data_IF_334490636692
#
_entry.id   IF_334490636692
#
_cell.length_a   1.000
_cell.length_b   1.000
_cell.length_c   1.000
_cell.angle_alpha   90.00
_cell.angle_beta   90.00
_cell.angle_gamma   90.00
#
_symmetry.space_group_name_H-M   'P 1'
#
loop_
_entity.id
_entity.type
_entity.pdbx_description
1 polymer ?
#
# COMPACT_ATOMS: atom_id res chain seq x y z
N UNK A 1 21.61 -50.60 -1.65
CA UNK A 1 23.20 -50.53 -2.80
C UNK A 1 24.05 -49.42 -2.45
N UNK A 2 25.78 -49.59 -2.53
CA UNK A 2 26.69 -48.77 -2.08
C UNK A 2 27.31 -48.63 -2.95
N UNK A 3 27.65 -47.26 -3.62
CA UNK A 3 28.40 -46.82 -4.74
C UNK A 3 29.03 -45.53 -4.55
N UNK A 4 30.53 -45.88 -4.33
CA UNK A 4 31.61 -44.86 -3.78
C UNK A 4 32.01 -43.63 -4.55
N UNK A 5 30.87 -43.64 -5.81
CA UNK A 5 31.29 -42.77 -7.30
C UNK A 5 29.86 -42.19 -7.72
N UNK A 6 30.27 -41.68 -9.12
CA UNK A 6 28.66 -41.48 -9.81
C UNK A 6 28.00 -42.96 -10.15
N UNK A 7 26.62 -42.77 -9.51
CA UNK A 7 25.48 -43.44 -10.60
C UNK A 7 24.22 -43.03 -11.41
N UNK A 8 24.18 -43.95 -12.98
CA UNK A 8 23.42 -43.20 -13.95
C UNK A 8 22.18 -44.94 -13.65
N UNK A 9 21.19 -44.26 -13.80
CA UNK A 9 20.20 -45.53 -14.02
C UNK A 9 19.17 -45.02 -15.31
N UNK A 10 19.51 -45.81 -16.14
CA UNK A 10 18.45 -45.52 -17.15
C UNK A 10 16.97 -46.40 -17.65
N UNK A 11 16.19 -46.20 -18.13
CA UNK A 11 14.76 -47.39 -18.24
C UNK A 11 15.38 -47.95 -19.45
N UNK A 12 15.01 -48.86 -20.25
CA UNK A 12 14.78 -49.25 -22.06
C UNK A 12 13.58 -49.26 -22.26
N UNK A 13 12.65 -49.68 -21.32
CA UNK A 13 11.33 -49.74 -21.18
C UNK A 13 10.31 -48.64 -21.10
N UNK A 14 9.36 -48.46 -22.38
CA UNK A 14 8.32 -47.51 -22.35
C UNK A 14 8.04 -47.40 -21.04
N UNK A 15 7.67 -46.11 -20.65
CA UNK A 15 6.98 -46.21 -18.95
C UNK A 15 7.70 -46.60 -17.95
N UNK A 16 8.52 -47.47 -17.98
CA UNK A 16 9.73 -48.01 -17.20
C UNK A 16 10.03 -47.25 -15.81
N UNK A 17 9.69 -47.40 -14.64
CA UNK A 17 9.86 -46.92 -13.23
C UNK A 17 11.13 -47.00 -12.77
N UNK A 18 12.26 -46.25 -11.71
CA UNK A 18 13.10 -45.94 -11.28
C UNK A 18 12.55 -45.97 -9.94
N UNK A 19 12.87 -47.22 -9.19
CA UNK A 19 13.08 -47.30 -7.44
C UNK A 19 14.02 -47.88 -6.75
N UNK A 20 14.27 -46.99 -5.82
CA UNK A 20 16.06 -46.71 -5.63
C UNK A 20 15.65 -46.32 -3.94
N UNK A 21 15.21 -47.28 -2.54
CA UNK A 21 15.04 -46.71 -1.90
C UNK A 21 15.87 -47.22 -0.75
N UNK A 22 17.17 -47.23 -1.31
CA UNK A 22 18.14 -47.69 -0.14
C UNK A 22 19.21 -47.51 -0.63
N UNK A 23 19.88 -46.20 -0.93
CA UNK A 23 21.07 -45.97 -1.66
C UNK A 23 22.15 -45.39 -0.77
N UNK A 24 23.53 -45.84 -0.91
CA UNK A 24 25.11 -45.08 -0.23
C UNK A 24 25.26 -44.71 -1.39
N UNK A 25 25.27 -43.48 -1.87
CA UNK A 25 25.62 -43.54 -2.81
C UNK A 25 26.59 -41.83 -2.98
N UNK A 26 28.18 -42.10 -2.84
CA UNK A 26 29.09 -40.27 -2.63
C UNK A 26 29.11 -39.44 -3.23
N UNK A 27 28.43 -40.07 -4.58
CA UNK A 27 28.59 -39.42 -6.03
C UNK A 27 27.64 -38.69 -6.50
N UNK A 28 27.13 -38.04 -7.80
CA UNK A 28 26.18 -37.90 -8.46
C UNK A 28 25.34 -38.89 -9.08
N UNK A 29 23.63 -38.60 -9.05
CA UNK A 29 22.93 -39.83 -9.60
C UNK A 29 21.88 -38.99 -10.07
N UNK A 30 22.25 -39.39 -11.56
CA UNK A 30 21.51 -39.84 -12.73
C UNK A 30 20.60 -40.25 -13.32
N UNK A 31 19.20 -39.88 -13.38
CA UNK A 31 18.19 -40.58 -13.66
C UNK A 31 17.65 -40.29 -15.09
N UNK A 32 16.94 -41.57 -15.75
CA UNK A 32 16.60 -41.35 -16.93
C UNK A 32 15.82 -42.26 -17.05
N UNK A 33 14.14 -41.69 -17.34
CA UNK A 33 12.92 -42.63 -17.64
C UNK A 33 12.72 -42.29 -18.99
N UNK A 34 12.12 -43.62 -19.62
CA UNK A 34 11.24 -43.32 -20.53
C UNK A 34 9.83 -43.24 -20.61
N UNK A 35 9.32 -42.31 -21.72
CA UNK A 35 7.84 -42.21 -21.35
C UNK A 35 7.13 -41.74 -20.42
N UNK A 36 6.06 -41.86 -19.61
CA UNK A 36 5.73 -41.37 -18.41
C UNK A 36 6.35 -42.14 -17.67
N UNK A 37 7.88 -42.82 -17.47
CA UNK A 37 8.04 -43.63 -16.24
C UNK A 37 8.49 -42.64 -15.17
N UNK A 38 7.69 -43.15 -13.59
CA UNK A 38 8.82 -42.17 -12.61
C UNK A 38 9.79 -42.70 -12.23
N UNK A 39 10.32 -41.69 -11.26
CA UNK A 39 11.57 -42.24 -10.34
C UNK A 39 11.46 -41.61 -8.74
N UNK A 40 11.75 -42.71 -8.15
CA UNK A 40 11.70 -42.77 -6.91
C UNK A 40 13.47 -43.26 -6.26
N UNK A 41 14.31 -41.92 -5.54
CA UNK A 41 15.59 -42.30 -4.88
C UNK A 41 15.07 -41.45 -3.58
N UNK A 42 15.89 -42.59 -2.57
CA UNK A 42 15.96 -42.59 -1.10
C UNK A 42 17.52 -42.63 -1.12
N UNK A 43 18.54 -41.50 -0.79
CA UNK A 43 19.99 -41.30 -0.32
C UNK A 43 20.08 -41.38 1.36
N UNK A 44 20.88 -42.34 1.87
CA UNK A 44 21.36 -42.40 3.26
C UNK A 44 22.12 -41.22 3.70
N UNK A 45 23.21 -40.57 2.68
CA UNK A 45 23.61 -39.60 2.47
C UNK A 45 22.87 -37.93 2.16
N UNK A 46 23.13 -36.75 1.52
CA UNK A 46 23.60 -36.09 0.94
C UNK A 46 23.37 -36.47 -0.63
N UNK A 47 22.26 -35.55 -1.24
CA UNK A 47 21.93 -36.16 -2.51
C UNK A 47 22.37 -35.24 -3.71
N UNK A 48 22.91 -35.61 -4.48
CA UNK A 48 23.52 -34.73 -5.99
C UNK A 48 23.19 -35.27 -7.28
N UNK A 49 22.02 -34.40 -7.91
CA UNK A 49 21.34 -34.80 -9.37
C UNK A 49 22.41 -34.77 -10.19
N UNK A 50 22.93 -35.59 -11.18
CA UNK A 50 23.47 -35.16 -11.98
C UNK A 50 22.21 -34.99 -13.48
N UNK A 51 22.98 -34.29 -14.46
CA UNK A 51 21.81 -34.27 -15.76
C UNK A 51 20.74 -35.36 -15.67
N UNK A 52 19.45 -35.51 -15.41
CA UNK A 52 18.36 -36.25 -15.25
C UNK A 52 17.51 -35.68 -16.27
N UNK A 53 16.77 -36.78 -16.76
CA UNK A 53 15.09 -36.74 -17.21
C UNK A 53 14.07 -37.71 -16.89
N UNK A 54 13.08 -37.27 -16.63
CA UNK A 54 12.27 -38.20 -15.81
C UNK A 54 11.23 -37.56 -16.29
N UNK A 55 10.19 -38.39 -17.13
CA UNK A 55 9.03 -38.19 -18.13
C UNK A 55 7.87 -38.85 -17.05
N UNK A 56 7.83 -38.92 -16.19
CA UNK A 56 6.62 -38.71 -14.79
C UNK A 56 7.27 -38.56 -13.61
N UNK A 57 6.68 -38.52 -12.61
CA UNK A 57 7.04 -38.16 -11.57
C UNK A 57 8.57 -38.37 -10.57
N UNK A 58 9.18 -37.14 -9.98
CA UNK A 58 10.03 -37.57 -9.23
C UNK A 58 9.82 -37.43 -8.06
N UNK A 59 10.29 -38.52 -6.97
CA UNK A 59 10.05 -38.38 -6.07
C UNK A 59 11.57 -38.38 -5.37
N UNK A 60 12.59 -37.54 -4.57
CA UNK A 60 14.04 -37.55 -4.05
C UNK A 60 14.11 -37.61 -2.18
N UNK A 61 14.60 -38.23 -1.70
CA UNK A 61 14.89 -38.04 -0.45
C UNK A 61 15.99 -37.85 -0.42
N UNK A 62 17.11 -37.00 0.40
CA UNK A 62 17.95 -36.97 1.50
C UNK A 62 17.91 -37.01 2.55
N UNK A 63 18.76 -38.19 3.45
CA UNK A 63 18.58 -38.71 4.82
C UNK A 63 19.78 -37.89 5.69
N UNK A 64 20.50 -37.92 5.31
CA UNK A 64 21.33 -36.93 6.51
C UNK A 64 22.40 -35.93 5.58
N UNK A 65 21.92 -35.30 4.37
CA UNK A 65 22.79 -34.07 4.02
C UNK A 65 21.96 -33.40 3.20
N UNK A 66 22.74 -32.31 2.79
CA UNK A 66 22.15 -31.32 1.34
C UNK A 66 21.46 -32.05 0.30
N UNK A 67 20.80 -31.71 -0.67
CA UNK A 67 19.77 -31.80 -1.91
C UNK A 67 20.99 -30.60 -3.05
N UNK A 68 21.60 -31.30 -3.64
CA UNK A 68 22.22 -30.65 -4.92
C UNK A 68 22.55 -30.77 -6.32
N UNK A 69 22.62 -30.51 -7.24
CA UNK A 69 22.72 -30.81 -8.83
C UNK A 69 23.94 -30.39 -9.31
N UNK A 70 24.65 -31.34 -10.01
CA UNK A 70 25.85 -30.58 -10.99
C UNK A 70 25.10 -31.00 -12.94
N UNK A 71 23.87 -31.13 -12.90
CA UNK A 71 23.20 -31.05 -14.22
C UNK A 71 22.11 -30.77 -14.22
N UNK A 72 21.27 -30.66 -15.14
CA UNK A 72 19.57 -30.05 -15.31
C UNK A 72 19.21 -31.04 -15.00
N UNK A 73 17.71 -30.83 -14.67
CA UNK A 73 16.67 -31.66 -13.92
C UNK A 73 15.66 -31.16 -15.38
N UNK A 74 15.29 -32.49 -16.16
CA UNK A 74 14.07 -32.24 -16.67
C UNK A 74 12.83 -33.05 -16.16
N UNK A 75 11.98 -32.42 -15.74
CA UNK A 75 11.09 -33.57 -15.11
C UNK A 75 9.26 -33.37 -15.50
N UNK A 76 8.68 -33.98 -16.16
CA UNK A 76 7.48 -33.67 -16.62
C UNK A 76 6.28 -33.80 -16.01
N UNK A 77 6.66 -34.75 -14.54
CA UNK A 77 5.43 -35.07 -13.82
C UNK A 77 5.71 -34.13 -11.96
N UNK A 78 5.06 -34.55 -11.49
CA UNK A 78 5.36 -34.28 -9.92
C UNK A 78 6.49 -33.84 -9.85
N UNK A 79 7.17 -32.91 -8.98
CA UNK A 79 8.99 -32.94 -8.56
C UNK A 79 8.18 -33.06 -6.80
N UNK A 80 8.80 -34.34 -5.61
CA UNK A 80 8.92 -34.04 -4.81
C UNK A 80 10.02 -34.46 -4.15
N UNK A 81 10.53 -32.90 -3.31
CA UNK A 81 12.12 -32.75 -2.41
C UNK A 81 12.07 -33.12 -1.22
N UNK A 82 12.68 -33.73 -0.79
CA UNK A 82 12.85 -34.47 0.90
C UNK A 82 14.22 -34.09 1.48
N UNK A 83 14.97 -33.50 2.32
CA UNK A 83 15.77 -33.34 3.23
C UNK A 83 15.40 -33.82 4.79
N UNK A 84 15.92 -34.76 5.15
CA UNK A 84 14.99 -35.26 6.43
C UNK A 84 16.44 -34.92 7.69
N UNK A 85 18.05 -34.49 7.48
CA UNK A 85 18.59 -33.91 8.55
C UNK A 85 18.16 -32.40 8.66
N UNK A 86 18.20 -32.27 9.83
CA UNK A 86 17.99 -30.74 10.77
C UNK A 86 19.35 -30.05 9.61
N UNK A 87 18.93 -29.00 9.26
CA UNK A 87 19.44 -27.77 8.50
C UNK A 87 19.99 -28.27 7.01
N UNK A 88 19.43 -29.07 6.84
CA UNK A 88 19.67 -29.51 5.42
C UNK A 88 19.06 -28.97 4.66
N UNK A 89 20.29 -28.02 3.41
CA UNK A 89 19.59 -27.40 2.20
C UNK A 89 19.13 -28.19 0.96
N UNK A 90 18.09 -27.53 0.11
CA UNK A 90 18.25 -27.79 -1.15
C UNK A 90 18.94 -26.77 -2.20
N UNK A 91 19.36 -26.88 -2.89
CA UNK A 91 19.93 -26.19 -3.96
C UNK A 91 20.12 -26.88 -5.34
N UNK A 92 19.31 -26.16 -6.08
CA UNK A 92 19.01 -26.61 -7.72
C UNK A 92 19.15 -25.42 -8.50
N UNK A 93 20.37 -24.97 -8.84
CA UNK A 93 20.03 -23.98 -9.54
C UNK A 93 21.23 -23.46 -10.69
N UNK A 94 20.43 -24.85 -11.72
CA UNK A 94 21.21 -25.15 -12.86
C UNK A 94 19.69 -24.05 -13.91
N UNK A 95 20.08 -23.28 -14.53
CA UNK A 95 19.43 -22.37 -15.27
C UNK A 95 18.90 -22.98 -16.47
N UNK A 96 18.94 -24.24 -16.73
CA UNK A 96 18.03 -25.39 -18.03
C UNK A 96 17.34 -25.95 -17.11
N UNK A 97 16.97 -26.28 -15.46
CA UNK A 97 15.74 -26.84 -15.39
C UNK A 97 14.67 -26.92 -16.11
N UNK A 98 13.63 -27.87 -16.15
CA UNK A 98 12.21 -27.67 -16.05
C UNK A 98 11.96 -28.73 -15.69
N UNK A 99 10.42 -27.89 -14.80
CA UNK A 99 9.70 -28.37 -13.35
C UNK A 99 8.60 -28.19 -14.53
N UNK A 100 8.05 -29.39 -15.35
CA UNK A 100 6.51 -29.15 -16.18
C UNK A 100 5.59 -29.29 -14.73
N UNK A 101 5.42 -30.08 -14.26
CA UNK A 101 4.24 -30.58 -12.90
C UNK A 101 4.72 -29.62 -11.94
N UNK A 102 4.24 -30.25 -10.67
CA UNK A 102 3.98 -29.21 -9.09
C UNK A 102 5.68 -29.49 -8.60
N UNK A 103 6.22 -29.02 -8.33
CA UNK A 103 7.13 -28.68 -7.26
C UNK A 103 6.54 -29.05 -5.88
N UNK A 104 7.00 -29.61 -5.16
CA UNK A 104 6.64 -30.26 -3.64
C UNK A 104 8.12 -30.28 -2.80
N UNK A 105 8.00 -29.33 -1.47
CA UNK A 105 9.29 -29.05 -1.12
C UNK A 105 8.87 -29.52 0.61
N UNK A 106 9.74 -30.07 0.89
CA UNK A 106 9.99 -30.23 2.33
C UNK A 106 11.14 -30.35 3.01
N UNK A 107 11.94 -29.31 3.65
CA UNK A 107 12.85 -29.21 4.81
C UNK A 107 12.28 -29.60 6.02
N UNK A 108 13.65 -29.92 6.96
CA UNK A 108 13.58 -30.77 7.82
C UNK A 108 14.36 -29.41 9.16
N UNK A 109 13.81 -28.70 10.30
CA UNK A 109 14.72 -28.36 11.08
C UNK A 109 14.25 -28.82 12.69
N UNK A 110 14.78 -29.21 13.31
CA UNK A 110 14.26 -29.61 15.12
C UNK A 110 14.58 -27.93 15.76
N UNK A 111 15.40 -27.01 15.02
CA UNK A 111 15.63 -26.47 16.05
C UNK A 111 14.81 -25.18 16.02
N UNK A 112 15.21 -23.85 16.82
CA UNK A 112 14.38 -22.39 17.50
C UNK A 112 15.36 -21.65 15.73
N UNK A 113 16.19 -22.06 14.86
CA UNK A 113 16.79 -20.95 14.08
C UNK A 113 16.33 -21.49 12.41
N UNK A 114 16.60 -20.72 11.51
CA UNK A 114 15.49 -20.86 10.18
C UNK A 114 16.81 -21.48 9.20
N UNK A 115 17.13 -22.70 9.42
CA UNK A 115 18.31 -23.07 8.56
C UNK A 115 17.05 -24.47 8.03
N UNK A 116 18.13 -25.02 7.01
CA UNK A 116 17.39 -25.50 5.71
C UNK A 116 16.53 -25.04 4.40
N UNK A 117 17.97 -23.88 4.03
CA UNK A 117 17.43 -23.73 3.10
C UNK A 117 17.13 -23.73 1.34
N UNK A 118 16.20 -23.62 0.82
CA UNK A 118 15.71 -24.04 -0.21
C UNK A 118 16.26 -22.46 -1.68
N UNK A 119 16.99 -23.04 -2.84
CA UNK A 119 16.91 -22.16 -3.60
C UNK A 119 16.86 -23.32 -4.98
N UNK A 120 15.85 -22.51 -5.74
CA UNK A 120 16.15 -23.54 -6.74
C UNK A 120 15.51 -22.61 -8.05
N UNK A 121 16.37 -23.07 -9.26
CA UNK A 121 15.85 -21.97 -10.59
C UNK A 121 15.22 -23.23 -11.52
N UNK A 122 13.80 -22.85 -11.99
CA UNK A 122 12.64 -23.13 -12.75
C UNK A 122 12.94 -23.25 -14.07
N UNK A 123 14.36 -22.42 -14.45
CA UNK A 123 14.26 -22.33 -15.91
C UNK A 123 13.40 -21.51 -16.83
N UNK A 124 13.82 -21.90 -18.31
CA UNK A 124 11.76 -21.71 -18.99
C UNK A 124 10.80 -21.42 -18.76
N UNK A 125 10.50 -22.74 -17.81
CA UNK A 125 9.40 -23.38 -18.11
C UNK A 125 8.74 -22.29 -16.74
N UNK A 126 6.79 -22.69 -16.66
CA UNK A 126 6.67 -22.23 -15.75
C UNK A 126 6.06 -23.00 -14.41
N UNK A 127 6.81 -22.24 -13.42
CA UNK A 127 6.88 -23.29 -11.95
C UNK A 127 5.88 -23.07 -11.10
N UNK A 128 5.28 -24.37 -11.10
CA UNK A 128 4.30 -24.31 -9.88
C UNK A 128 4.63 -24.95 -9.14
N UNK A 129 4.28 -24.34 -7.52
CA UNK A 129 5.03 -24.65 -6.40
C UNK A 129 3.65 -25.65 -5.76
N UNK A 130 3.68 -26.84 -5.29
CA UNK A 130 2.82 -27.77 -4.14
C UNK A 130 2.91 -27.41 -3.27
N UNK A 131 1.99 -28.48 -1.76
CA UNK A 131 2.41 -28.22 -0.62
C UNK A 131 4.05 -28.42 -0.35
N UNK A 132 4.26 -27.33 0.04
CA UNK A 132 5.61 -27.36 1.05
C UNK A 132 5.36 -26.21 2.04
N UNK A 133 6.67 -26.96 3.06
CA UNK A 133 7.00 -26.71 4.29
C UNK A 133 9.17 -26.31 3.88
N UNK A 134 9.01 -25.23 4.18
CA UNK A 134 10.12 -24.66 4.20
C UNK A 134 10.57 -23.91 5.98
N UNK A 135 11.58 -24.49 6.79
CA UNK A 135 12.00 -24.50 7.89
C UNK A 135 13.15 -23.30 7.63
N UNK A 136 14.15 -22.99 6.62
CA UNK A 136 14.65 -22.20 6.28
C UNK A 136 13.92 -20.98 5.43
N UNK A 137 14.74 -20.10 4.52
CA UNK A 137 14.86 -19.33 3.66
C UNK A 137 14.55 -20.17 2.20
N UNK A 138 13.14 -19.47 1.76
CA UNK A 138 13.03 -19.90 0.46
C UNK A 138 13.47 -18.79 -0.88
N UNK A 139 14.18 -19.47 -2.02
CA UNK A 139 14.47 -18.61 -2.87
C UNK A 139 13.70 -19.23 -4.26
N UNK A 140 12.85 -18.89 -4.79
CA UNK A 140 12.60 -19.11 -6.39
C UNK A 140 12.74 -18.28 -7.23
N UNK A 141 13.56 -18.58 -8.45
CA UNK A 141 14.04 -17.90 -9.44
C UNK A 141 13.46 -18.54 -11.02
N UNK A 142 12.28 -17.83 -11.43
CA UNK A 142 11.86 -18.44 -12.99
C UNK A 142 12.21 -17.24 -13.87
N UNK A 143 13.06 -17.57 -15.11
CA UNK A 143 13.11 -17.09 -16.57
C UNK A 143 11.79 -17.24 -17.92
N UNK A 144 10.86 -17.82 -17.11
CA UNK A 144 9.73 -17.91 -17.75
C UNK A 144 8.67 -16.68 -17.86
N UNK A 145 8.81 -16.31 -18.90
CA UNK A 145 7.83 -15.66 -19.78
C UNK A 145 6.13 -15.55 -19.55
N UNK A 146 5.74 -14.24 -19.41
CA UNK A 146 3.95 -14.35 -20.09
C UNK A 146 3.45 -14.70 -18.70
N UNK A 147 1.89 -14.80 -18.84
CA UNK A 147 1.54 -14.95 -17.83
C UNK A 147 1.42 -16.36 -16.69
N UNK A 148 1.76 -16.37 -15.34
CA UNK A 148 1.25 -17.79 -14.98
C UNK A 148 3.15 -18.26 -14.85
N UNK A 149 4.03 -17.62 -15.00
CA UNK A 149 4.97 -18.21 -14.84
C UNK A 149 5.74 -18.66 -13.56
N UNK A 150 5.16 -18.08 -12.37
CA UNK A 150 5.14 -18.67 -10.79
C UNK A 150 3.92 -18.45 -10.54
N UNK A 151 2.91 -19.79 -9.98
CA UNK A 151 2.09 -19.95 -9.54
C UNK A 151 2.12 -20.85 -8.02
N UNK A 152 1.39 -21.18 -7.29
CA UNK A 152 1.36 -22.32 -5.99
C UNK A 152 -0.15 -22.82 -6.14
N UNK A 153 0.01 -24.03 -5.93
CA UNK A 153 -1.28 -25.09 -6.12
C UNK A 153 -1.34 -25.63 -4.60
N UNK A 154 -0.96 -25.65 -3.79
CA UNK A 154 -0.92 -26.32 -2.19
C UNK A 154 -0.28 -24.90 -1.18
N UNK A 155 -0.53 -25.26 -0.16
CA UNK A 155 0.27 -24.39 0.89
C UNK A 155 1.53 -24.30 0.97
N UNK A 156 2.01 -23.00 0.96
CA UNK A 156 3.39 -22.59 1.48
C UNK A 156 3.77 -22.13 2.90
N UNK A 157 4.51 -22.98 3.98
CA UNK A 157 4.57 -22.86 5.11
C UNK A 157 5.85 -22.75 4.95
N UNK A 158 6.53 -21.41 4.96
CA UNK A 158 8.06 -21.01 5.16
C UNK A 158 8.26 -19.91 6.30
N UNK A 159 9.32 -20.86 7.13
CA UNK A 159 9.50 -20.04 8.35
C UNK A 159 10.87 -19.09 8.12
N UNK A 160 11.38 -18.81 7.46
CA UNK A 160 12.67 -17.90 6.92
C UNK A 160 11.96 -17.08 5.82
N UNK A 161 12.74 -15.96 5.12
CA UNK A 161 12.31 -15.41 4.18
C UNK A 161 12.24 -16.11 2.76
N UNK A 162 11.48 -15.33 2.30
CA UNK A 162 10.32 -15.43 0.80
C UNK A 162 11.16 -14.71 -0.17
N UNK A 163 12.26 -15.04 -0.99
CA UNK A 163 12.75 -14.50 -2.30
C UNK A 163 12.00 -15.18 -3.49
N UNK A 164 11.24 -14.58 -4.23
CA UNK A 164 10.78 -15.19 -5.55
C UNK A 164 11.06 -14.12 -7.02
N UNK A 165 11.92 -14.64 -8.36
CA UNK A 165 12.45 -13.69 -8.99
C UNK A 165 11.89 -13.91 -9.97
N UNK A 166 11.44 -13.68 -10.72
CA UNK A 166 10.06 -13.69 -12.22
C UNK A 166 9.99 -12.37 -12.92
N UNK A 167 11.10 -12.27 -12.69
CA UNK A 167 11.11 -10.37 -13.62
C UNK A 167 10.25 -9.96 -14.67
N UNK A 168 9.96 -11.23 -15.87
CA UNK A 168 9.53 -11.13 -17.27
C UNK A 168 8.37 -11.92 -17.29
N UNK A 169 7.68 -12.03 -15.97
CA UNK A 169 6.22 -12.62 -16.05
C UNK A 169 5.60 -12.39 -15.02
N UNK A 170 4.16 -13.30 -14.55
CA UNK A 170 3.30 -12.58 -13.57
C UNK A 170 3.58 -13.69 -12.26
N UNK A 171 3.43 -13.09 -10.93
CA UNK A 171 3.58 -14.19 -9.72
C UNK A 171 2.51 -14.18 -9.13
N UNK A 172 1.76 -15.70 -8.64
CA UNK A 172 0.54 -16.04 -8.17
C UNK A 172 0.92 -16.80 -7.48
N UNK A 173 0.80 -16.57 -5.70
CA UNK A 173 0.99 -17.07 -4.86
C UNK A 173 -0.35 -16.48 -3.89
N UNK A 174 -1.93 -17.35 -4.30
CA UNK A 174 -2.84 -17.17 -3.83
C UNK A 174 -3.72 -18.40 -3.30
N UNK A 175 -3.27 -19.33 -2.98
CA UNK A 175 -3.08 -20.61 -2.16
C UNK A 175 -3.88 -19.53 -0.53
N UNK A 176 -5.17 -20.01 -0.03
CA UNK A 176 -5.66 -19.05 0.83
C UNK A 176 -5.03 -19.60 1.77
N UNK A 177 -4.37 -20.90 2.43
CA UNK A 177 -3.70 -21.36 3.57
C UNK A 177 -2.03 -20.87 3.70
N UNK A 178 -1.52 -20.07 3.05
CA UNK A 178 -0.41 -19.54 2.95
C UNK A 178 0.04 -19.10 4.05
N UNK A 179 1.37 -19.53 4.41
CA UNK A 179 1.91 -18.72 5.67
C UNK A 179 3.42 -18.18 5.57
N UNK A 180 3.56 -17.28 5.44
CA UNK A 180 5.02 -16.70 5.43
C UNK A 180 5.56 -15.81 6.52
N UNK A 181 6.83 -16.64 7.58
CA UNK A 181 6.37 -16.00 8.67
C UNK A 181 8.25 -14.79 8.77
N UNK A 182 8.75 -15.20 7.64
CA UNK A 182 9.58 -14.45 7.50
C UNK A 182 9.86 -13.31 6.41
N UNK A 183 10.50 -12.41 5.90
CA UNK A 183 10.22 -11.09 4.85
C UNK A 183 9.84 -11.64 3.23
N UNK A 184 9.35 -11.47 2.87
CA UNK A 184 8.92 -11.51 1.54
C UNK A 184 9.24 -10.25 0.44
N UNK A 185 10.33 -10.99 -0.58
CA UNK A 185 10.52 -10.23 -1.88
C UNK A 185 10.28 -10.80 -2.57
N UNK A 186 9.45 -10.01 -3.87
CA UNK A 186 8.51 -10.64 -5.05
C UNK A 186 8.95 -9.67 -6.10
N UNK A 187 10.24 -10.11 -6.93
CA UNK A 187 10.19 -9.38 -8.42
C UNK A 187 9.20 -10.06 -9.22
N UNK A 188 8.74 -9.31 -9.94
CA UNK A 188 7.17 -9.97 -11.17
C UNK A 188 6.67 -8.92 -11.97
N UNK A 189 6.01 -9.46 -13.04
CA UNK A 189 4.80 -8.49 -13.66
C UNK A 189 3.65 -8.02 -12.51
N UNK A 190 2.81 -8.85 -13.01
CA UNK A 190 1.76 -8.40 -11.86
C UNK A 190 2.43 -10.00 -11.00
N UNK A 191 1.93 -9.25 -9.78
CA UNK A 191 1.67 -9.96 -8.41
C UNK A 191 0.40 -10.22 -8.05
N UNK A 192 0.30 -11.37 -7.46
CA UNK A 192 -1.19 -11.82 -6.68
C UNK A 192 -0.77 -12.33 -5.44
N UNK A 193 -0.62 -12.08 -3.91
CA UNK A 193 -0.14 -12.94 -3.16
C UNK A 193 -1.75 -12.76 -1.90
N UNK A 194 -1.93 -14.01 -1.39
CA UNK A 194 -2.83 -14.52 -0.53
C UNK A 194 -1.99 -15.30 0.85
N UNK A 195 -2.53 -14.60 2.49
CA UNK A 195 -1.72 -15.36 3.23
C UNK A 195 -2.50 -14.93 4.10
N UNK A 196 -2.51 -16.18 5.35
CA UNK A 196 -3.31 -16.47 6.40
C UNK A 196 -2.85 -15.15 7.46
N UNK A 197 -1.64 -14.85 7.90
CA UNK A 197 -1.09 -14.28 9.22
C UNK A 197 -0.67 -12.70 8.82
N UNK A 198 -0.02 -12.45 9.25
CA UNK A 198 0.91 -11.14 9.42
C UNK A 198 1.49 -11.20 8.40
N UNK A 199 2.53 -10.35 7.25
CA UNK A 199 3.45 -10.06 6.71
C UNK A 199 4.39 -9.10 6.63
N UNK A 200 5.69 -9.19 6.23
CA UNK A 200 7.06 -8.24 6.15
C UNK A 200 6.90 -8.16 4.73
N UNK A 201 6.61 -7.38 3.88
CA UNK A 201 6.80 -6.88 2.71
C UNK A 201 9.02 -6.35 2.18
N UNK A 202 9.42 -7.16 2.17
CA UNK A 202 11.07 -7.00 1.30
C UNK A 202 10.74 -6.04 0.24
N UNK A 203 12.25 -5.51 0.21
CA UNK A 203 12.73 -5.14 -1.17
C UNK A 203 11.85 -5.70 -2.64
N UNK A 204 11.17 -5.14 -3.48
CA UNK A 204 10.22 -5.75 -4.47
C UNK A 204 10.12 -4.72 -5.46
N UNK A 205 10.25 -5.32 -6.99
CA UNK A 205 10.26 -4.71 -8.14
C UNK A 205 8.98 -5.43 -8.51
N UNK A 206 8.12 -4.77 -8.89
CA UNK A 206 6.70 -5.25 -9.86
C UNK A 206 6.14 -4.17 -10.67
N UNK A 207 6.55 -4.62 -11.93
CA UNK A 207 6.73 -3.63 -13.38
C UNK A 207 5.08 -3.63 -13.63
N UNK A 208 4.16 -4.27 -13.33
CA UNK A 208 2.77 -4.04 -13.41
C UNK A 208 2.07 -4.06 -11.93
N UNK A 209 0.49 -4.65 -11.85
CA UNK A 209 -0.29 -4.44 -10.86
C UNK A 209 0.66 -5.32 -9.52
N UNK A 210 0.20 -4.81 -8.09
CA UNK A 210 0.58 -5.63 -6.76
C UNK A 210 -0.83 -5.48 -6.30
N UNK A 211 -1.49 -6.68 -5.74
CA UNK A 211 -1.78 -7.50 -4.93
C UNK A 211 -2.10 -7.91 -3.98
N UNK A 212 -2.34 -8.06 -2.49
CA UNK A 212 -2.01 -8.41 -1.29
C UNK A 212 -3.18 -8.98 -0.65
N UNK A 213 -3.51 -10.49 -0.31
CA UNK A 213 -4.81 -10.06 1.26
C UNK A 213 -4.36 -10.72 2.06
N UNK A 214 -3.86 -10.23 2.93
CA UNK A 214 -3.39 -10.97 4.78
C UNK A 214 -4.65 -11.19 5.26
N UNK A 215 -4.42 -11.97 6.32
CA UNK A 215 -5.33 -12.06 7.71
C UNK A 215 -4.83 -11.39 8.63
N UNK A 216 -3.86 -10.86 8.57
CA UNK A 216 -3.38 -10.50 9.85
C UNK A 216 -2.74 -8.75 9.00
N UNK A 217 -1.53 -8.14 10.15
CA UNK A 217 -1.20 -6.73 9.66
C UNK A 217 -0.09 -7.22 8.48
N UNK A 218 0.01 -6.28 7.59
CA UNK A 218 1.19 -5.97 6.61
C UNK A 218 2.04 -4.69 7.24
N UNK A 219 3.71 -4.89 7.15
CA UNK A 219 4.26 -4.19 7.38
C UNK A 219 5.49 -4.25 5.75
N UNK A 220 6.54 -3.32 5.73
CA UNK A 220 7.52 -3.55 4.59
C UNK A 220 8.86 -3.02 5.66
N UNK A 221 9.79 -3.74 5.28
CA UNK A 221 11.21 -4.07 6.23
C UNK A 221 12.21 -3.31 4.58
N UNK A 222 11.94 -3.44 3.16
CA UNK A 222 12.25 -2.91 2.13
C UNK A 222 11.38 -2.04 1.00
N UNK A 223 12.35 -1.50 -0.12
CA UNK A 223 11.69 -0.57 -0.78
C UNK A 223 11.00 -1.32 -1.55
N UNK A 224 9.13 -0.92 -1.87
CA UNK A 224 8.20 -1.44 -2.73
C UNK A 224 8.46 -0.79 -3.90
N UNK A 225 9.08 -1.16 -5.12
CA UNK A 225 9.28 -0.25 -6.23
C UNK A 225 7.49 -0.88 -7.19
N UNK A 226 6.87 -0.27 -7.49
CA UNK A 226 5.59 -1.23 -8.47
C UNK A 226 5.19 -0.04 -9.17
N UNK A 227 5.20 -0.07 -10.28
CA UNK A 227 4.77 0.89 -11.46
C UNK A 227 2.80 0.84 -11.67
N UNK A 228 2.44 -0.39 -11.16
CA UNK A 228 0.85 -0.46 -11.79
C UNK A 228 0.13 0.06 -10.36
N UNK A 229 -1.09 -0.81 -10.53
CA UNK A 229 -1.86 0.22 -9.25
C UNK A 229 -1.54 -1.02 -7.84
N UNK A 230 -1.36 -0.43 -6.89
CA UNK A 230 -1.47 -1.47 -5.64
C UNK A 230 -2.82 -1.34 -4.97
N UNK A 231 -2.86 -3.12 -4.25
CA UNK A 231 -3.72 -3.27 -3.87
C UNK A 231 -3.72 -4.14 -2.40
N UNK A 232 -3.89 -3.41 -1.45
CA UNK A 232 -3.89 -4.21 0.02
C UNK A 232 -5.44 -4.49 0.84
N UNK A 233 -5.41 -5.81 0.67
CA UNK A 233 -6.35 -6.00 1.69
C UNK A 233 -5.99 -6.22 3.17
N UNK A 234 -5.96 -5.75 4.42
CA UNK A 234 -5.46 -6.33 5.28
C UNK A 234 -6.64 -5.56 6.54
N UNK A 235 -7.75 -5.83 6.06
CA UNK A 235 -9.44 -5.64 6.98
C UNK A 235 -9.34 -5.89 8.23
N UNK A 236 -8.44 -6.74 8.89
CA UNK A 236 -8.65 -7.25 10.04
C UNK A 236 -7.18 -6.67 10.75
N UNK A 237 -6.47 -6.03 10.07
CA UNK A 237 -4.39 -5.72 10.57
C UNK A 237 -4.18 -4.12 10.48
N UNK A 238 -3.23 -4.30 10.61
CA UNK A 238 -2.95 -2.50 10.24
C UNK A 238 -1.96 -2.85 9.10
N UNK A 239 -1.78 -1.74 8.26
CA UNK A 239 -0.75 -1.47 7.40
C UNK A 239 -0.32 -0.65 7.73
N UNK A 240 1.10 -0.73 7.57
CA UNK A 240 2.30 -0.13 7.89
C UNK A 240 3.43 -0.05 6.22
N UNK A 241 3.41 0.25 5.33
CA UNK A 241 4.49 0.65 4.34
C UNK A 241 5.26 2.26 4.42
N UNK A 242 6.23 2.28 5.58
CA UNK A 242 6.86 3.20 6.00
C UNK A 242 8.35 3.35 5.47
N UNK A 243 9.31 2.40 4.44
CA UNK A 243 9.88 2.62 3.63
C UNK A 243 9.84 4.14 3.11
N UNK A 244 10.59 5.22 3.61
CA UNK A 244 10.84 6.13 2.63
C UNK A 244 11.56 6.22 1.33
N UNK A 245 11.72 5.05 0.70
CA UNK A 245 12.17 4.75 -0.66
C UNK A 245 10.90 3.68 -1.35
N UNK A 246 9.93 4.14 -0.73
CA UNK A 246 8.57 2.93 -1.34
C UNK A 246 8.73 4.43 -2.67
N UNK A 247 7.68 3.47 -3.41
CA UNK A 247 7.57 4.20 -5.16
C UNK A 247 6.36 3.32 -5.78
N UNK A 248 5.60 4.17 -5.56
CA UNK A 248 4.01 3.66 -5.88
C UNK A 248 3.73 4.59 -7.20
N UNK A 249 3.90 3.87 -8.07
CA UNK A 249 3.86 4.98 -9.31
C UNK A 249 1.71 5.08 -9.87
N UNK A 250 1.12 3.96 -9.50
CA UNK A 250 -0.14 3.45 -9.68
C UNK A 250 -0.69 4.06 -8.65
N UNK A 251 -2.31 3.91 -8.60
CA UNK A 251 -2.94 4.04 -7.71
C UNK A 251 -2.93 3.43 -6.43
N UNK A 252 -2.58 3.93 -5.20
CA UNK A 252 -2.72 3.02 -3.90
C UNK A 252 -3.95 2.52 -3.29
N UNK A 253 -4.30 1.71 -3.10
CA UNK A 253 -6.00 1.41 -2.50
C UNK A 253 -5.51 -0.04 -1.43
N UNK A 254 -5.61 0.68 -0.01
CA UNK A 254 -5.57 -0.17 0.73
C UNK A 254 -6.62 -0.30 2.03
N UNK A 255 -7.23 -0.84 2.25
CA UNK A 255 -8.13 -1.99 3.22
C UNK A 255 -7.48 -1.96 4.53
N UNK A 256 -7.66 -1.47 5.78
CA UNK A 256 -7.00 -1.92 6.72
C UNK A 256 -7.50 -0.96 8.13
N UNK A 257 -7.23 -1.62 9.12
CA UNK A 257 -7.40 -0.69 10.72
C UNK A 257 -6.85 0.83 10.78
N UNK A 258 -5.39 0.53 10.87
CA UNK A 258 -4.93 1.76 10.79
C UNK A 258 -3.75 1.28 9.76
N UNK A 259 -3.69 2.52 8.68
CA UNK A 259 -2.71 2.78 7.56
C UNK A 259 -1.62 3.65 7.72
N UNK A 260 -0.56 3.70 7.39
CA UNK A 260 0.16 4.46 7.48
C UNK A 260 1.31 4.19 6.01
N UNK A 261 1.37 5.12 4.94
CA UNK A 261 1.67 4.53 3.71
C UNK A 261 2.81 5.66 3.78
N UNK A 262 4.27 5.52 3.42
CA UNK A 262 5.45 6.72 2.65
C UNK A 262 5.38 6.37 1.25
N UNK A 263 5.36 7.26 0.59
CA UNK A 263 6.04 7.25 -0.92
C UNK A 263 7.23 7.98 -0.95
N UNK A 264 7.87 8.08 -1.90
CA UNK A 264 9.73 8.85 -2.02
C UNK A 264 9.05 10.01 -3.34
N UNK A 265 7.83 9.55 -4.19
CA UNK A 265 7.41 10.74 -4.59
C UNK A 265 6.30 11.43 -4.66
N UNK A 266 5.09 11.42 -5.64
CA UNK A 266 3.72 11.68 -5.75
C UNK A 266 3.14 10.64 -5.59
N UNK A 267 1.84 10.75 -4.69
CA UNK A 267 1.02 9.61 -4.66
C UNK A 267 -0.61 9.85 -5.00
N UNK A 268 -0.67 8.57 -5.54
CA UNK A 268 -2.21 8.88 -5.77
C UNK A 268 -2.91 7.37 -5.26
N UNK A 269 -4.16 8.34 -4.34
CA UNK A 269 -5.07 7.17 -2.85
C UNK A 269 -6.16 6.80 -4.00
N UNK A 270 -5.54 5.29 -4.15
CA UNK A 270 -7.21 4.83 -5.06
C UNK A 270 -8.48 4.93 -3.71
N UNK A 271 -9.34 3.79 -4.24
CA UNK A 271 -10.60 3.97 -3.11
C UNK A 271 -9.75 2.81 -2.47
N UNK A 272 -10.18 3.36 -1.01
CA UNK A 272 -9.97 2.71 0.45
C UNK A 272 -10.44 2.84 1.47
N UNK A 273 -10.50 2.21 2.63
CA UNK A 273 -11.70 1.62 3.39
C UNK A 273 -10.78 1.55 4.76
N UNK A 274 -10.61 2.30 5.53
CA UNK A 274 -9.54 2.73 6.86
C UNK A 274 -10.67 2.43 8.29
N UNK A 275 -10.67 1.42 8.77
CA UNK A 275 -11.56 1.70 10.19
C UNK A 275 -10.53 2.67 11.60
N UNK A 276 -9.74 3.06 11.08
CA UNK A 276 -8.69 3.66 12.31
C UNK A 276 -7.96 4.84 11.92
N UNK A 277 -6.74 5.02 11.98
CA UNK A 277 -5.98 6.32 11.69
C UNK A 277 -5.53 6.26 10.47
N UNK A 278 -5.56 6.83 9.37
CA UNK A 278 -5.16 7.31 7.98
C UNK A 278 -4.00 7.67 7.74
N UNK A 279 -2.73 7.75 7.74
CA UNK A 279 -1.53 8.48 7.36
C UNK A 279 -0.72 8.47 6.29
N UNK A 280 -0.54 9.25 5.23
CA UNK A 280 -0.21 9.37 4.14
C UNK A 280 0.88 10.23 4.20
N UNK A 281 2.30 10.26 3.57
CA UNK A 281 3.43 11.01 3.41
C UNK A 281 3.88 10.89 1.64
N UNK A 282 3.71 11.84 1.50
CA UNK A 282 4.94 11.88 0.07
C UNK A 282 6.05 12.74 0.40
N UNK A 283 7.42 11.66 0.39
CA UNK A 283 8.67 12.43 1.14
C UNK A 283 9.51 13.10 0.10
N UNK A 284 9.93 12.95 -0.96
CA UNK A 284 10.32 13.69 -1.87
C UNK A 284 9.94 14.48 -2.72
N UNK A 285 8.60 15.12 -2.55
CA UNK A 285 8.57 16.27 -2.32
C UNK A 285 7.37 16.25 -3.74
N UNK A 286 6.82 15.46 -4.11
CA UNK A 286 5.60 14.83 -4.33
C UNK A 286 4.16 15.73 -3.89
N UNK A 287 2.98 15.77 -4.92
CA UNK A 287 1.85 16.67 -4.69
C UNK A 287 0.97 14.83 -4.35
N UNK A 288 0.30 14.72 -3.65
CA UNK A 288 -0.89 13.69 -3.13
C UNK A 288 -2.59 14.05 -3.97
N UNK A 289 -2.72 13.11 -4.42
CA UNK A 289 -3.84 13.38 -4.88
C UNK A 289 -4.70 11.83 -4.88
N UNK A 290 -6.16 11.71 -5.15
CA UNK A 290 -6.81 10.55 -5.07
C UNK A 290 -7.49 10.55 -6.59
N UNK A 291 -7.60 9.52 -6.80
CA UNK A 291 -8.30 8.51 -7.95
C UNK A 291 -9.38 7.94 -7.45
N UNK A 292 -9.73 7.50 -6.07
CA UNK A 292 -10.74 7.15 -5.62
C UNK A 292 -11.55 6.37 -4.27
N UNK A 293 -12.18 6.91 -3.80
CA UNK A 293 -13.30 7.33 -2.71
C UNK A 293 -12.14 6.53 -1.54
N UNK A 294 -12.10 7.98 -0.19
CA UNK A 294 -11.60 7.30 0.66
C UNK A 294 -12.63 7.65 1.75
N UNK A 295 -12.82 6.02 2.38
CA UNK A 295 -13.60 6.25 3.66
C UNK A 295 -12.94 6.14 4.83
N UNK A 296 -12.94 6.91 5.56
CA UNK A 296 -11.47 7.30 6.58
C UNK A 296 -12.62 7.14 7.96
N UNK A 297 -12.64 6.47 8.78
CA UNK A 297 -13.31 6.68 10.41
C UNK A 297 -12.67 7.13 11.65
N UNK A 298 -10.99 6.90 11.00
CA UNK A 298 -10.33 7.80 12.19
C UNK A 298 -9.88 9.14 11.80
N UNK A 299 -9.16 9.54 12.57
CA UNK A 299 -8.40 10.51 12.35
C UNK A 299 -7.19 10.63 10.71
N UNK A 300 -7.00 11.46 9.60
CA UNK A 300 -7.07 11.81 8.10
C UNK A 300 -5.33 12.49 8.64
N UNK A 301 -4.39 12.00 8.10
CA UNK A 301 -3.04 12.60 8.04
C UNK A 301 -2.55 12.84 6.63
N UNK A 302 -2.32 13.75 5.82
CA UNK A 302 -1.74 13.69 4.51
C UNK A 302 -0.52 15.06 4.68
N UNK A 303 0.42 14.27 4.30
CA UNK A 303 2.08 15.33 4.04
C UNK A 303 2.41 15.38 3.29
N UNK A 304 2.63 16.57 2.37
CA UNK A 304 3.27 16.29 1.29
C UNK A 304 4.69 16.80 1.59
N UNK A 305 5.33 17.24 0.03
CA UNK A 305 6.71 17.49 0.26
C UNK A 305 6.58 19.19 0.28
N UNK A 306 7.64 20.33 0.83
CA UNK A 306 7.62 21.69 0.96
C UNK A 306 7.02 22.21 -0.77
N UNK A 307 5.88 22.97 -0.98
CA UNK A 307 5.92 23.70 -1.56
C UNK A 307 4.92 23.09 -2.42
N UNK A 308 4.13 21.89 -2.22
CA UNK A 308 3.39 20.45 -3.05
C UNK A 308 2.08 20.91 -2.42
N UNK A 309 1.08 20.54 -3.39
CA UNK A 309 -0.30 20.72 -3.43
C UNK A 309 -0.62 19.29 -2.89
N UNK A 310 -2.30 18.87 -1.84
CA UNK A 310 -3.21 18.22 -1.77
C UNK A 310 -4.36 18.59 -2.69
N UNK A 311 -4.71 17.03 -3.29
CA UNK A 311 -5.97 17.19 -4.00
C UNK A 311 -6.67 16.05 -3.49
N UNK A 312 -7.89 16.42 -2.50
CA UNK A 312 -8.59 14.95 -2.35
C UNK A 312 -9.97 15.09 -3.04
N UNK A 313 -10.48 15.42 -3.86
CA UNK A 313 -11.38 15.90 -4.60
C UNK A 313 -12.53 14.91 -5.27
N UNK A 314 -12.03 13.57 -4.80
CA UNK A 314 -13.02 12.64 -4.94
C UNK A 314 -14.19 12.86 -3.74
N UNK A 315 -15.39 12.00 -3.99
CA UNK A 315 -16.43 11.95 -3.18
C UNK A 315 -16.35 11.06 -2.14
N UNK A 316 -15.17 11.51 -1.22
CA UNK A 316 -14.70 11.20 0.05
C UNK A 316 -15.51 10.62 1.37
N UNK A 317 -14.90 10.37 2.55
CA UNK A 317 -15.98 10.54 3.64
C UNK A 317 -14.90 9.79 4.88
N UNK A 318 -14.74 11.09 5.11
CA UNK A 318 -13.64 11.85 6.55
C UNK A 318 -14.75 11.58 8.12
N UNK A 319 -15.02 10.38 8.93
CA UNK A 319 -15.88 10.56 10.11
C UNK A 319 -15.08 11.12 11.00
N UNK A 320 -13.46 11.66 11.04
CA UNK A 320 -13.03 12.28 11.78
C UNK A 320 -12.59 13.68 11.20
N UNK A 321 -11.26 14.58 12.72
CA UNK A 321 -10.30 15.48 11.92
C UNK A 321 -9.64 15.32 10.79
N UNK A 322 -9.50 15.89 9.94
CA UNK A 322 -8.12 15.77 8.89
C UNK A 322 -7.28 16.89 8.76
N UNK A 323 -5.74 16.37 9.33
CA UNK A 323 -4.86 17.05 9.19
C UNK A 323 -4.32 17.07 7.91
N UNK A 324 -3.40 18.47 7.48
CA UNK A 324 -2.50 18.79 6.16
C UNK A 324 -1.35 19.25 6.58
N UNK A 325 -0.28 18.70 6.32
CA UNK A 325 1.16 19.06 6.69
C UNK A 325 2.05 18.86 5.33
N UNK A 326 3.36 19.86 6.00
CA UNK A 326 4.73 19.16 5.03
C UNK A 326 6.09 20.02 5.53
N UNK A 327 7.07 19.44 5.24
CA UNK A 327 8.03 19.71 5.53
C UNK A 327 8.65 21.18 5.62
N UNK A 328 7.41 22.17 5.52
CA UNK A 328 7.58 23.73 5.10
C UNK A 328 6.44 24.37 5.22
N UNK A 329 5.79 24.58 3.91
CA UNK A 329 4.56 25.32 3.63
C UNK A 329 3.82 24.67 2.34
N UNK A 330 2.48 23.90 3.05
CA UNK A 330 1.65 23.77 1.35
C UNK A 330 1.94 24.54 0.57
N UNK A 331 1.57 24.12 -0.46
CA UNK A 331 0.81 25.52 -1.90
C UNK A 331 -0.85 25.15 -1.85
N UNK A 332 -1.02 24.49 -1.73
CA UNK A 332 -2.72 24.12 -2.01
C UNK A 332 -3.44 23.10 -1.64
N UNK A 333 -4.55 23.51 -0.97
CA UNK A 333 -5.27 21.95 -0.94
C UNK A 333 -6.75 22.51 -1.24
N UNK A 334 -7.08 21.13 -1.85
CA UNK A 334 -8.40 21.13 -2.14
C UNK A 334 -8.91 19.07 -1.58
N UNK A 335 -10.47 19.62 -1.20
CA UNK A 335 -10.47 18.08 -0.66
C UNK A 335 -12.20 18.78 -0.45
N UNK A 336 -12.78 17.44 -0.76
CA UNK A 336 -14.61 16.79 -1.27
C UNK A 336 -14.46 15.66 0.13
N UNK A 337 -15.49 16.13 0.63
CA UNK A 337 -16.18 14.95 1.91
C UNK A 337 -17.44 15.41 1.30
N UNK A 338 -17.90 13.52 1.73
CA UNK A 338 -19.75 13.48 1.67
C UNK A 338 -20.34 13.97 3.03
N UNK A 339 -19.68 14.50 4.17
CA UNK A 339 -19.98 14.44 5.65
C UNK A 339 -19.68 15.57 6.20
N UNK A 340 -19.73 15.78 7.36
CA UNK A 340 -19.28 16.66 8.32
C UNK A 340 -17.67 16.36 8.33
N UNK A 341 -17.01 17.92 7.93
CA UNK A 341 -15.42 18.23 7.83
C UNK A 341 -14.72 18.63 8.57
N UNK A 342 -13.81 18.10 9.96
CA UNK A 342 -13.37 19.25 10.65
C UNK A 342 -11.87 19.26 10.49
N UNK A 343 -11.38 20.52 10.13
CA UNK A 343 -9.40 20.69 9.82
C UNK A 343 -8.85 20.80 11.28
N UNK A 344 -8.26 20.39 11.60
CA UNK A 344 -6.95 20.53 12.17
C UNK A 344 -6.32 21.75 11.92
N UNK A 345 -4.98 22.26 12.63
CA UNK A 345 -4.45 22.98 12.30
C UNK A 345 -3.92 23.45 10.76
N UNK A 346 -3.76 23.82 9.74
CA UNK A 346 -3.91 24.09 8.33
C UNK A 346 -2.55 25.43 8.27
N UNK A 347 -1.76 25.65 7.18
CA UNK A 347 -0.89 26.53 6.81
C UNK A 347 -0.70 26.36 5.17
N UNK A 348 -1.38 27.19 4.60
CA UNK A 348 -1.10 26.96 3.00
C UNK A 348 0.06 28.52 2.50
N UNK A 349 0.83 28.39 1.58
CA UNK A 349 1.19 29.33 0.49
C UNK A 349 -0.01 29.66 -0.46
N UNK A 350 -0.90 28.66 -0.62
CA UNK A 350 -1.76 29.29 -2.20
C UNK A 350 -3.13 29.21 -1.66
N UNK A 351 -4.15 28.41 -1.81
CA UNK A 351 -5.73 28.70 -2.30
C UNK A 351 -6.33 27.44 -1.32
N UNK A 352 -6.91 27.38 -0.65
CA UNK A 352 -7.72 26.00 0.38
C UNK A 352 -9.49 26.40 -0.62
N UNK A 353 -9.41 24.71 -0.85
CA UNK A 353 -10.51 24.43 -1.20
C UNK A 353 -11.55 23.21 -0.74
N UNK A 354 -12.48 23.56 0.30
CA UNK A 354 -12.91 23.23 0.95
C UNK A 354 -14.68 22.05 0.44
N UNK A 355 -15.09 21.31 0.10
CA UNK A 355 -16.49 20.72 -0.14
C UNK A 355 -17.09 20.04 1.03
N UNK A 356 -18.26 20.51 1.61
CA UNK A 356 -18.95 19.07 1.92
C UNK A 356 -20.24 18.94 1.12
N UNK A 357 -20.59 17.84 0.73
CA UNK A 357 -21.98 18.02 -0.06
C UNK A 357 -22.92 17.16 0.52
N UNK A 358 -22.72 16.98 1.96
CA UNK A 358 -23.76 16.30 3.27
C UNK A 358 -23.76 16.71 4.54
N UNK A 359 -22.94 17.36 4.94
CA UNK A 359 -22.44 17.98 6.07
C UNK A 359 -22.31 19.18 6.21
N UNK A 360 -21.63 19.82 7.51
CA UNK A 360 -20.73 21.01 8.45
C UNK A 360 -19.61 20.94 7.99
N UNK A 361 -18.85 22.62 7.80
CA UNK A 361 -17.20 22.49 7.66
C UNK A 361 -17.07 23.11 9.16
N UNK A 362 -16.00 22.35 9.69
CA UNK A 362 -15.55 23.37 11.15
C UNK A 362 -14.13 23.63 11.03
N UNK A 363 -13.57 23.92 11.78
CA UNK A 363 -12.17 24.38 12.15
C UNK A 363 -12.01 23.42 13.92
N UNK A 364 -11.06 22.38 13.66
CA UNK A 364 -10.53 22.42 15.66
C UNK A 364 -9.15 22.95 15.38
N UNK A 365 -8.35 23.20 14.61
CA UNK A 365 -7.37 24.21 14.72
C UNK A 365 -6.74 25.54 14.01
N UNK A 366 -5.92 26.54 13.91
CA UNK A 366 -6.09 27.30 13.49
C UNK A 366 -5.93 27.61 11.55
N UNK A 367 -6.24 27.92 10.88
CA UNK A 367 -6.24 28.10 9.55
C UNK A 367 -5.66 28.94 8.97
N UNK A 368 -4.15 29.18 8.64
CA UNK A 368 -3.31 30.17 8.09
C UNK A 368 -3.32 30.38 6.72
N UNK A 369 -4.35 31.12 5.38
CA UNK A 369 -4.32 30.70 4.06
C UNK A 369 -4.25 32.30 3.69
N UNK A 370 -2.76 32.39 2.91
CA UNK A 370 -2.33 33.05 2.37
C UNK A 370 -3.49 33.44 0.81
N UNK A 371 -3.23 32.05 -0.21
CA UNK A 371 -4.50 32.63 -1.19
C UNK A 371 -5.86 32.54 -0.77
N UNK A 372 -6.75 32.19 -1.84
CA UNK A 372 -7.94 32.17 -1.32
C UNK A 372 -8.58 31.18 -0.69
N UNK A 373 -9.55 31.38 0.05
CA UNK A 373 -10.53 30.25 0.77
C UNK A 373 -11.68 29.89 0.41
N UNK A 374 -11.92 28.87 -0.04
CA UNK A 374 -13.28 28.87 -1.00
C UNK A 374 -13.77 27.78 -0.31
N UNK A 375 -14.99 27.78 0.97
CA UNK A 375 -15.66 26.53 1.50
C UNK A 375 -16.90 26.90 0.85
N UNK A 376 -17.48 25.11 0.66
CA UNK A 376 -18.63 24.90 0.19
C UNK A 376 -19.64 23.99 1.21
N UNK A 377 -20.73 24.57 1.95
CA UNK A 377 -21.21 23.42 2.59
C UNK A 377 -22.35 23.89 2.22
N UNK A 378 -23.26 23.95 1.36
CA UNK A 378 -24.64 24.72 0.90
C UNK A 378 -25.79 23.57 1.46
N UNK A 379 -25.70 22.44 2.03
CA UNK A 379 -26.12 21.74 2.84
C UNK A 379 -26.48 21.85 4.31
N UNK A 380 -24.97 22.33 4.80
CA UNK A 380 -24.06 22.62 6.22
C UNK A 380 -24.10 23.60 6.93
N UNK A 381 -23.68 23.62 8.00
CA UNK A 381 -23.20 24.65 8.59
C UNK A 381 -21.45 24.89 8.27
N UNK A 382 -21.10 26.75 8.00
CA UNK A 382 -19.95 26.52 8.47
C UNK A 382 -19.57 27.36 9.28
N UNK A 383 -18.19 26.50 10.20
CA UNK A 383 -18.23 27.38 11.86
C UNK A 383 -16.16 26.68 11.70
N UNK A 384 -15.92 28.56 11.10
CA UNK A 384 -14.34 28.83 11.23
C UNK A 384 -14.18 29.79 11.97
N UNK A 385 -14.16 28.81 13.63
CA UNK A 385 -13.95 30.12 14.19
C UNK A 385 -13.07 29.96 15.43
N UNK A 386 -12.18 29.47 15.32
CA UNK A 386 -11.00 29.15 16.04
C UNK A 386 -10.19 30.75 15.82
N UNK A 387 -10.12 31.81 16.96
CA UNK A 387 -9.50 32.45 17.37
C UNK A 387 -7.91 33.41 16.52
N UNK A 388 -7.57 32.03 16.18
CA UNK A 388 -6.25 32.82 15.71
C UNK A 388 -6.44 31.99 13.91
N UNK A 389 -7.35 32.05 13.31
CA UNK A 389 -7.43 32.15 11.75
C UNK A 389 -7.05 33.59 11.40
N UNK A 390 -5.88 32.74 10.34
CA UNK A 390 -5.77 34.13 9.52
C UNK A 390 -6.13 33.69 7.90
N UNK A 391 -7.08 34.59 7.56
CA UNK A 391 -7.53 34.48 6.11
C UNK A 391 -6.32 35.73 5.08
N UNK A 392 -5.57 35.61 4.55
CA UNK A 392 -5.22 37.05 4.13
C UNK A 392 -5.59 37.17 2.46
N UNK A 393 -6.05 35.84 1.99
CA UNK A 393 -6.85 36.41 0.51
C UNK A 393 -8.44 36.38 0.91
N UNK A 394 -9.11 36.35 -0.25
CA UNK A 394 -10.67 36.63 -0.33
C UNK A 394 -11.31 34.96 0.34
N UNK A 395 -11.93 35.47 1.27
CA UNK A 395 -12.69 34.30 1.89
C UNK A 395 -14.36 33.87 1.39
N UNK A 396 -14.51 32.97 0.47
CA UNK A 396 -15.85 33.16 -0.39
C UNK A 396 -16.37 31.56 0.68
N UNK A 397 -17.94 31.83 0.91
CA UNK A 397 -18.04 30.73 1.63
C UNK A 397 -20.04 30.49 1.57
N UNK A 398 -20.14 29.27 0.88
CA UNK A 398 -21.65 28.89 0.99
C UNK A 398 -22.34 27.76 1.64
N UNK A 399 -22.92 28.39 2.30
CA UNK A 399 -24.15 27.43 4.04
C UNK A 399 -25.21 27.85 4.32
N UNK A 400 -25.69 27.21 5.28
CA UNK A 400 -26.90 27.20 6.08
C UNK A 400 -26.51 28.17 6.83
N UNK A 401 -25.89 28.24 7.88
CA UNK A 401 -25.33 29.33 8.93
C UNK A 401 -23.90 29.26 8.99
N UNK A 402 -23.08 30.07 8.57
CA UNK A 402 -21.85 30.83 8.65
C UNK A 402 -21.73 31.74 10.02
N UNK A 403 -20.49 30.47 10.57
CA UNK A 403 -19.16 31.92 11.73
C UNK A 403 -17.68 31.64 11.22
N UNK A 404 -17.97 32.79 11.13
CA UNK A 404 -16.02 33.12 10.62
C UNK A 404 -15.39 34.11 11.42
N UNK A 405 -14.39 33.43 12.07
CA UNK A 405 -13.26 34.48 13.32
C UNK A 405 -12.19 34.39 12.43
N UNK A 406 -11.80 35.85 12.13
CA UNK A 406 -10.20 35.77 11.71
C UNK A 406 -9.14 36.75 13.12
N UNK A 407 -7.86 36.50 12.86
CA UNK A 407 -7.30 37.44 14.19
C UNK A 407 -6.57 39.11 13.19
N UNK A 408 -6.70 38.86 11.73
CA UNK A 408 -6.49 40.46 11.48
C UNK A 408 -7.71 40.87 10.49
N UNK A 409 -7.52 41.46 9.72
CA UNK A 409 -8.44 41.91 8.10
C UNK A 409 -8.96 40.64 7.78
N UNK A 410 -10.25 40.87 7.76
CA UNK A 410 -10.79 40.14 6.31
C UNK A 410 -11.45 40.53 4.96
N UNK A 411 -11.36 39.88 3.82
CA UNK A 411 -11.99 40.16 2.53
C UNK A 411 -12.82 38.86 2.72
N UNK A 412 -14.35 39.75 2.40
CA UNK A 412 -15.36 38.35 1.92
C UNK A 412 -15.34 38.48 0.46
N UNK A 413 -15.21 37.36 0.23
CA UNK A 413 -15.70 37.20 -1.36
C UNK A 413 -16.84 36.58 -1.44
N UNK A 414 -17.32 36.57 -2.84
CA UNK A 414 -19.09 36.28 -3.01
C UNK A 414 -18.96 34.88 -1.92
N UNK A 415 -20.25 35.06 -1.32
CA UNK A 415 -20.81 34.10 -0.69
C UNK A 415 -22.30 34.11 -0.61
N UNK A 416 -22.72 32.84 -0.58
CA UNK A 416 -24.36 32.51 -0.33
C UNK A 416 -24.67 31.82 0.43
N UNK A 417 -25.39 32.59 1.94
CA UNK A 417 -25.50 31.86 3.45
C UNK A 417 -27.18 32.17 3.48
N UNK A 418 -27.64 31.07 3.50
CA UNK A 418 -29.40 30.88 3.48
C UNK A 418 -30.08 31.32 5.49
N UNK A 419 -29.31 31.30 6.12
CA UNK A 419 -29.10 31.59 7.47
C UNK A 419 -28.44 32.66 7.93
N UNK A 420 -28.03 32.78 9.17
CA UNK A 420 -27.36 33.82 9.74
C UNK A 420 -25.89 33.39 9.32
N UNK A 421 -25.42 34.52 9.00
CA UNK A 421 -23.65 35.06 8.53
C UNK A 421 -23.03 35.96 9.73
N UNK A 422 -22.58 35.25 10.26
CA UNK A 422 -21.52 36.03 11.68
C UNK A 422 -20.08 36.11 11.03
N UNK A 423 -19.57 37.64 10.79
CA UNK A 423 -18.17 37.52 10.61
C UNK A 423 -17.12 38.79 12.03
N UNK A 424 -16.17 37.86 12.53
CA UNK A 424 -15.58 38.61 13.87
C UNK A 424 -14.00 38.90 13.11
N UNK A 425 -13.06 40.20 12.82
CA UNK A 425 -12.11 40.26 12.90
C UNK A 425 -11.36 40.80 14.09
N UNK A 426 -10.51 39.65 14.94
CA UNK A 426 -10.61 39.88 16.47
C UNK A 426 -8.88 40.87 16.71
N UNK A 427 -8.29 41.02 15.84
CA UNK A 427 -6.90 41.69 16.63
C UNK A 427 -6.47 42.84 15.73
N UNK A 428 -7.08 43.82 15.01
CA UNK A 428 -7.10 45.10 14.46
C UNK A 428 -7.07 45.13 13.21
N UNK A 429 -7.82 45.14 12.47
CA UNK A 429 -7.99 44.72 10.88
C UNK A 429 -9.63 44.89 10.35
N UNK A 430 -9.54 45.77 9.19
CA UNK A 430 -10.87 45.54 9.13
C UNK A 430 -11.80 44.52 8.25
N UNK A 431 -13.25 44.93 8.38
CA UNK A 431 -13.96 43.67 7.00
C UNK A 431 -13.68 44.62 6.03
N UNK A 432 -13.54 43.86 4.86
CA UNK A 432 -13.78 44.14 3.74
C UNK A 432 -14.56 43.14 2.92
N UNK A 433 -15.52 43.37 1.69
CA UNK A 433 -16.11 42.56 0.50
C UNK A 433 -15.07 42.93 -0.60
N UNK A 434 -15.00 41.77 -1.55
CA UNK A 434 -14.22 41.90 -2.80
C UNK A 434 -15.28 41.26 -3.88
N UNK A 435 -16.97 40.99 -3.41
CA UNK A 435 -17.35 40.05 -3.49
C UNK A 435 -19.10 40.43 -3.06
N UNK A 436 -19.99 40.10 -4.35
CA UNK A 436 -21.21 40.10 -3.66
C UNK A 436 -21.36 39.04 -2.72
N UNK A 437 -21.98 39.37 -1.64
CA UNK A 437 -22.79 38.77 -0.15
C UNK A 437 -23.82 38.31 -0.77
N UNK A 438 -24.93 37.34 -0.70
CA UNK A 438 -26.41 37.02 -1.03
C UNK A 438 -26.63 36.39 0.50
N UNK A 439 -27.23 37.28 1.54
CA UNK A 439 -27.53 36.52 2.76
C UNK A 439 -28.99 36.81 3.44
N UNK A 440 -29.61 35.44 3.22
CA UNK A 440 -31.16 35.44 3.60
C UNK A 440 -31.71 35.47 5.11
N UNK A 441 -30.63 34.91 5.83
CA UNK A 441 -30.79 35.64 7.80
C UNK A 441 -30.20 36.77 7.89
N UNK A 442 -29.76 36.94 9.39
CA UNK A 442 -29.30 37.46 10.09
C UNK A 442 -27.93 38.18 9.57
N UNK A 443 -27.23 38.73 9.07
CA UNK A 443 -25.98 39.40 9.29
C UNK A 443 -25.33 40.22 10.59
N UNK A 444 -24.59 39.67 10.91
CA UNK A 444 -23.16 40.32 11.97
C UNK A 444 -21.86 40.69 11.40
N UNK A 445 -21.34 41.50 11.29
CA UNK A 445 -20.29 41.78 11.58
C UNK A 445 -19.39 42.56 12.60
N UNK A 446 -18.70 41.84 13.16
CA UNK A 446 -17.63 42.56 14.20
C UNK A 446 -16.27 42.79 14.19
N UNK A 447 -15.92 43.79 14.08
CA UNK A 447 -14.71 44.21 14.40
C UNK A 447 -13.71 44.76 15.68
N UNK A 448 -12.41 44.78 15.47
CA UNK A 448 -11.86 45.35 16.78
C UNK A 448 -12.10 46.73 16.85
N UNK A 449 -11.76 47.45 18.18
CA UNK A 449 -11.81 48.87 18.59
C UNK A 449 -11.93 49.75 17.47
N UNK A 450 -11.87 50.97 16.51
CA UNK A 450 -11.18 51.96 15.89
C UNK A 450 -11.00 50.99 14.75
N UNK A 451 -11.35 49.85 14.35
CA UNK A 451 -11.50 49.27 12.97
C UNK A 451 -12.65 49.91 12.17
N UNK A 452 -13.18 49.70 10.91
CA UNK A 452 -13.84 49.77 9.64
C UNK A 452 -14.33 48.33 9.28
N UNK A 453 -15.76 48.56 8.87
CA UNK A 453 -16.46 47.68 7.79
C UNK A 453 -16.69 48.47 6.63
N UNK A 454 -16.23 47.56 5.22
CA UNK A 454 -16.51 48.57 3.68
C UNK A 454 -17.35 47.28 3.68
N UNK A 455 -18.71 47.21 3.10
CA UNK A 455 -19.45 46.30 2.54
C UNK A 455 -19.56 46.94 1.42
N UNK A 456 -19.07 47.60 0.26
CA UNK A 456 -19.37 48.49 -0.97
C UNK A 456 -19.86 47.76 -2.15
N UNK A 457 -19.86 46.33 -2.39
CA UNK A 457 -20.22 45.75 -3.50
C UNK A 457 -22.08 45.53 -3.30
N UNK A 458 -22.21 45.05 -4.72
CA UNK A 458 -24.11 45.20 -4.76
C UNK A 458 -24.73 44.06 -4.02
N UNK A 459 -24.56 44.11 -3.11
CA UNK A 459 -25.14 43.02 -1.18
C UNK A 459 -26.41 42.92 -1.52
N UNK A 460 -26.84 41.48 -1.41
CA UNK A 460 -28.21 41.39 -0.41
C UNK A 460 -27.93 41.30 0.72
N UNK A 461 -28.94 41.63 1.44
CA UNK A 461 -29.03 41.35 2.60
C UNK A 461 -30.66 40.99 2.63
N UNK A 462 -31.23 39.99 3.08
CA UNK A 462 -32.76 39.91 3.64
C UNK A 462 -33.36 40.14 4.69
N UNK A 463 -32.71 40.02 5.77
CA UNK A 463 -33.23 40.34 6.71
C UNK A 463 -32.35 41.11 7.71
N UNK A 464 -31.94 41.78 9.14
CA UNK A 464 -31.32 42.47 10.26
C UNK A 464 -29.99 42.42 9.53
N UNK A 465 -29.19 43.78 9.26
CA UNK A 465 -28.04 43.47 9.80
C UNK A 465 -27.33 44.43 10.70
N UNK A 466 -26.30 43.52 11.34
CA UNK A 466 -25.51 44.23 12.27
C UNK A 466 -24.50 44.68 12.85
N UNK A 467 -24.03 45.75 13.06
CA UNK A 467 -22.23 46.05 13.12
C UNK A 467 -22.00 46.28 14.36
N UNK A 468 -21.18 45.94 14.85
CA UNK A 468 -20.03 45.74 16.09
C UNK A 468 -18.91 46.18 16.00
N UNK A 469 -18.14 46.33 17.48
CA UNK A 469 -17.15 46.45 17.30
C UNK A 469 -16.78 46.04 18.54
N UNK A 470 -15.15 46.13 19.46
CA UNK A 470 -15.04 45.70 20.60
C UNK A 470 -14.96 47.13 21.44
N UNK A 471 -15.23 48.11 20.66
CA UNK A 471 -15.34 49.66 21.48
C UNK A 471 -16.30 50.24 20.54
N UNK A 472 -15.44 51.17 19.71
CA UNK A 472 -16.15 52.42 18.94
C UNK A 472 -15.72 51.95 17.50
N UNK A 473 -16.66 51.46 16.53
CA UNK A 473 -16.56 51.73 15.19
C UNK A 473 -15.57 53.51 14.04
N UNK A 474 -14.97 52.83 13.27
CA UNK A 474 -14.15 53.84 12.51
C UNK A 474 -15.39 54.38 11.64
N UNK A 475 -15.45 53.75 10.56
CA UNK A 475 -16.20 54.06 9.48
C UNK A 475 -17.32 52.71 9.48
N UNK A 476 -18.31 52.84 8.33
CA UNK A 476 -19.48 51.15 8.04
C UNK A 476 -19.78 52.13 7.09
N UNK A 477 -19.47 51.50 5.60
CA UNK A 477 -20.01 51.82 4.42
C UNK A 477 -20.61 50.55 3.76
#
# INVERSE_FOLDING_TARGET
VTVDGNLTVTTDANNGSITLNDLAVDGSIGLNTHGTGSAAVVNDAGLQFAASTVGGNLHATATTGNMTQSGALDIEGTTTLITSANDATITLGTTSNAFTGALLITTNDSGSDTAGDVSIHGGTTALVIGDSTVDGDLTLTSTATGSAAMTDTGTLNIRGSTTVSASGADVTLNTTTNNFQGAVAIDGVNVVVVITNDIDLAASTVTGNYTLTAGGSVTDSGALAITGVTTINASSGNVTLNTTTNNFQGAVKIDGVNVTVVDAGAIDLGASTVTGAYAVTASAGGDITDSGVLAITGAATFTAGNGRSIYLDGANTFSNTVAFSSGGTLANVTISDSNDLDFAALTLSGNLIATSTGGSITDSGALAITGVTTVDASSGNVTLNTATNNFQGAVKIDGVNVTVVDAGAIDLGASTVTGAYAVTATAGGNITDSGVLAITGVATFTVANGQSIYLDNANTFSNTVAFSSGGTLANVT
#
